data_IF_099984741167
#
_entry.id   IF_099984741167
#
_cell.length_a   1.000
_cell.length_b   1.000
_cell.length_c   1.000
_cell.angle_alpha   90.00
_cell.angle_beta   90.00
_cell.angle_gamma   90.00
#
_symmetry.space_group_name_H-M   'P 1'
#
loop_
_entity.id
_entity.type
_entity.pdbx_description
1 polymer ?
#
# COMPACT_ATOMS: atom_id res chain seq x y z
N UNK A 1 6.43 4.00 -14.71
CA UNK A 1 5.28 4.02 -13.76
C UNK A 1 5.36 4.31 -12.66
N UNK A 2 4.47 5.07 -12.32
CA UNK A 2 4.56 5.82 -10.74
C UNK A 2 2.94 5.53 -10.47
N UNK A 3 2.37 5.33 -8.98
CA UNK A 3 1.39 5.84 -8.20
C UNK A 3 1.09 7.17 -7.57
N UNK A 4 -0.15 7.59 -7.52
CA UNK A 4 0.18 8.20 -6.69
C UNK A 4 -1.60 8.63 -5.88
N UNK A 5 -1.50 8.31 -4.51
CA UNK A 5 -2.75 8.35 -3.67
C UNK A 5 -3.23 9.62 -3.46
N UNK A 6 -3.65 9.47 -3.48
CA UNK A 6 -5.49 10.40 -3.16
C UNK A 6 -6.27 10.59 -1.93
N UNK A 7 -6.10 11.11 -0.85
CA UNK A 7 -6.97 11.16 0.54
C UNK A 7 -7.69 12.26 0.39
N UNK A 8 -8.99 11.90 0.30
CA UNK A 8 -10.24 13.55 0.53
C UNK A 8 -11.12 12.42 1.50
N UNK A 9 -11.28 13.50 2.67
CA UNK A 9 -12.45 13.46 3.15
C UNK A 9 -13.94 14.03 2.58
N UNK A 10 -13.78 14.05 1.64
CA UNK A 10 -14.68 14.37 1.22
C UNK A 10 -15.14 13.63 -0.05
N UNK A 11 -15.88 12.69 -0.28
CA UNK A 11 -16.29 11.30 -1.35
C UNK A 11 -16.80 12.53 -3.19
N UNK A 12 -16.88 13.31 -2.39
CA UNK A 12 -17.52 14.51 -4.24
C UNK A 12 -16.11 14.76 -4.62
N UNK A 13 -15.08 14.97 -3.97
CA UNK A 13 -13.94 15.40 -4.49
C UNK A 13 -13.67 14.26 -5.51
N UNK A 14 -13.21 13.35 -4.43
CA UNK A 14 -12.63 11.53 -4.91
C UNK A 14 -13.12 11.51 -6.28
N UNK A 15 -14.54 11.64 -6.58
CA UNK A 15 -15.16 10.97 -7.28
C UNK A 15 -15.14 12.11 -8.43
N UNK A 16 -14.62 13.51 -8.30
CA UNK A 16 -14.06 14.46 -9.27
C UNK A 16 -12.92 13.88 -10.18
N UNK A 17 -12.25 13.80 -9.40
CA UNK A 17 -10.48 13.31 -9.19
C UNK A 17 -10.41 12.03 -10.20
N UNK A 18 -11.28 11.18 -9.50
CA UNK A 18 -11.55 9.90 -10.51
C UNK A 18 -11.45 9.90 -12.09
N UNK A 19 -12.81 10.65 -12.45
CA UNK A 19 -13.96 10.56 -13.52
C UNK A 19 -12.72 11.47 -14.04
N UNK A 20 -12.07 12.36 -13.59
CA UNK A 20 -10.93 13.19 -14.54
C UNK A 20 -9.23 12.47 -14.58
N UNK A 21 -9.04 11.58 -14.11
CA UNK A 21 -7.88 10.41 -14.27
C UNK A 21 -8.55 9.37 -15.33
N UNK A 22 -9.84 9.13 -15.24
CA UNK A 22 -10.27 8.24 -16.23
C UNK A 22 -10.11 9.24 -17.99
N UNK A 23 -10.54 9.99 -17.83
CA UNK A 23 -10.83 10.70 -18.79
C UNK A 23 -8.92 11.15 -19.48
N UNK A 24 -7.95 11.38 -18.49
CA UNK A 24 -7.29 11.47 -19.39
C UNK A 24 -6.25 10.26 -19.58
N UNK A 25 -7.04 8.99 -19.51
CA UNK A 25 -6.73 7.80 -19.78
C UNK A 25 -5.65 6.80 -18.79
N UNK A 26 -6.24 7.40 -17.59
CA UNK A 26 -5.27 6.54 -16.54
C UNK A 26 -6.19 5.61 -15.96
N UNK A 27 -5.60 4.87 -14.92
CA UNK A 27 -6.63 3.87 -13.99
C UNK A 27 -6.48 4.21 -13.18
N UNK A 28 -8.00 4.44 -12.46
CA UNK A 28 -7.98 4.70 -10.88
C UNK A 28 -8.79 2.99 -10.19
N UNK A 29 -7.48 3.52 -9.10
CA UNK A 29 -8.03 2.13 -7.80
C UNK A 29 -8.73 3.09 -6.50
N UNK A 30 -10.12 2.84 -6.39
CA UNK A 30 -10.05 2.93 -4.74
C UNK A 30 -9.69 2.19 -4.16
N UNK A 31 -8.92 2.44 -2.94
CA UNK A 31 -8.07 1.82 -1.91
C UNK A 31 -8.85 2.28 -0.39
N UNK A 32 -9.33 1.33 0.45
CA UNK A 32 -9.92 1.61 1.25
C UNK A 32 -8.57 1.94 2.48
N UNK A 33 -9.23 2.20 3.65
CA UNK A 33 -7.64 2.70 4.70
C UNK A 33 -7.08 1.50 4.84
N UNK A 34 -7.74 0.20 5.42
CA UNK A 34 -6.64 -1.37 5.49
C UNK A 34 -6.26 -1.61 4.53
N UNK A 35 -6.76 -1.45 3.56
CA UNK A 35 -6.04 -1.61 1.84
C UNK A 35 -4.69 -0.82 2.03
N UNK A 36 -4.32 0.63 2.40
CA UNK A 36 -3.37 1.30 2.51
C UNK A 36 -2.24 1.05 3.59
N UNK A 37 -2.80 0.63 4.38
CA UNK A 37 -1.66 0.21 5.52
C UNK A 37 -1.29 -0.93 5.03
N UNK A 38 -2.09 -1.51 4.48
CA UNK A 38 -1.71 -3.28 3.97
C UNK A 38 -0.31 -2.90 2.67
N UNK A 39 -0.56 -2.03 2.38
CA UNK A 39 0.27 -1.53 1.05
C UNK A 39 1.11 -0.88 0.95
N UNK A 40 1.13 -0.06 2.47
CA UNK A 40 2.94 0.53 3.20
C UNK A 40 3.26 -0.15 3.71
N UNK A 41 2.72 -1.20 4.43
CA UNK A 41 3.39 -2.55 5.58
C UNK A 41 4.02 -3.16 4.16
N UNK A 42 3.20 -3.75 3.03
CA UNK A 42 4.12 -4.13 2.22
C UNK A 42 5.45 -3.83 1.70
N UNK A 43 5.11 -2.40 1.31
CA UNK A 43 6.20 -1.70 1.01
C UNK A 43 7.69 -2.06 1.89
N UNK A 44 7.57 -1.45 3.34
CA UNK A 44 8.24 -1.74 3.71
C UNK A 44 9.28 -3.01 4.23
N UNK A 45 8.03 -3.84 4.30
CA UNK A 45 8.52 -5.62 4.12
C UNK A 45 9.30 -5.70 3.10
N UNK A 46 8.99 -5.28 1.95
CA UNK A 46 9.79 -5.47 0.74
C UNK A 46 11.10 -4.48 0.72
N UNK A 47 11.34 -3.70 0.97
CA UNK A 47 12.68 -2.78 1.46
C UNK A 47 13.49 -3.84 2.64
N UNK A 48 12.69 -4.11 3.70
CA UNK A 48 13.64 -5.09 4.36
C UNK A 48 13.82 -6.67 4.12
N UNK A 49 13.22 -7.01 2.80
CA UNK A 49 13.52 -8.37 2.74
C UNK A 49 14.74 -8.81 2.30
N UNK A 50 15.30 -9.73 3.06
CA UNK A 50 16.72 -10.16 2.82
C UNK A 50 16.95 -11.42 2.00
N UNK A 51 15.76 -11.79 1.31
CA UNK A 51 15.64 -13.06 0.42
C UNK A 51 15.99 -14.05 0.97
N UNK A 52 16.11 -14.25 2.40
CA UNK A 52 16.51 -16.01 3.26
C UNK A 52 15.00 -16.36 4.02
N UNK A 53 14.76 -17.24 3.86
CA UNK A 53 13.86 -18.70 4.52
C UNK A 53 14.96 -18.81 5.87
N UNK A 54 13.80 -18.12 6.75
CA UNK A 54 14.29 -18.51 8.61
C UNK A 54 13.08 -18.98 8.89
N UNK A 55 14.02 -19.82 9.83
CA UNK A 55 13.27 -20.84 10.86
C UNK A 55 12.64 -20.52 11.82
N UNK A 56 11.05 -20.91 12.17
CA UNK A 56 10.30 -20.42 13.43
C UNK A 56 11.73 -19.81 14.74
N UNK A 57 11.80 -21.23 15.21
CA UNK A 57 13.66 -20.51 15.90
C UNK A 57 14.57 -19.92 15.79
N UNK A 58 14.57 -19.29 14.91
CA UNK A 58 15.43 -18.30 14.86
C UNK A 58 14.37 -16.73 15.17
N UNK A 59 13.63 -16.81 14.42
CA UNK A 59 12.55 -15.73 14.81
C UNK A 59 12.60 -15.27 15.92
N UNK A 60 11.85 -16.21 17.14
CA UNK A 60 11.46 -16.15 18.03
C UNK A 60 12.74 -16.02 18.74
N UNK A 61 13.54 -16.30 18.95
CA UNK A 61 14.69 -16.27 19.68
C UNK A 61 15.33 -14.16 19.19
N UNK A 62 15.00 -14.00 18.10
CA UNK A 62 15.45 -12.72 17.71
C UNK A 62 14.45 -11.81 18.70
N UNK A 63 13.04 -12.13 19.02
CA UNK A 63 11.86 -11.47 19.42
C UNK A 63 11.75 -11.53 21.16
N UNK A 64 13.19 -12.19 21.49
CA UNK A 64 13.67 -12.28 22.97
C UNK A 64 12.67 -13.59 23.27
N UNK A 65 12.09 -14.07 22.77
CA UNK A 65 11.50 -15.35 23.17
C UNK A 65 11.71 -16.77 22.95
#
# INVERSE_FOLDING_TARGET
>A
MGAIIIKSKNEKNLKLISELAERLGDKVGKIKETDMEDFALGLEMKKAKTGKNVSRDVIFKALGK
#
